data_IF_170593492606
#
_entry.id   IF_170593492606
#
_cell.length_a   1.000
_cell.length_b   1.000
_cell.length_c   1.000
_cell.angle_alpha   90.00
_cell.angle_beta   90.00
_cell.angle_gamma   90.00
#
_symmetry.space_group_name_H-M   'P 1'
#
loop_
_entity.id
_entity.type
_entity.pdbx_description
1 polymer ?
#
# COMPACT_ATOMS: atom_id res chain seq x y z
N UNK A 1 -3.39 -6.99 -27.24
CA UNK A 1 -2.19 -7.28 -26.16
C UNK A 1 -3.02 -8.59 -26.01
N UNK A 2 -2.05 -9.93 -25.52
CA UNK A 2 -2.60 -11.72 -25.94
C UNK A 2 -2.79 -11.29 -23.96
N UNK A 3 -4.18 -11.81 -23.74
CA UNK A 3 -4.23 -12.28 -22.33
C UNK A 3 -3.44 -12.96 -21.82
N UNK A 4 -2.52 -12.61 -20.78
CA UNK A 4 -1.63 -13.24 -19.68
C UNK A 4 -2.72 -14.44 -19.43
N UNK A 5 -1.75 -15.60 -19.32
CA UNK A 5 -2.53 -16.80 -19.18
C UNK A 5 -2.85 -16.77 -17.33
N UNK A 6 -4.05 -17.12 -16.75
CA UNK A 6 -4.43 -16.42 -16.08
C UNK A 6 -4.27 -18.00 -14.53
N UNK A 7 -3.51 -17.61 -13.89
CA UNK A 7 -3.09 -18.23 -12.69
C UNK A 7 -4.30 -18.71 -12.12
N UNK A 8 -4.62 -19.63 -11.50
CA UNK A 8 -5.63 -19.75 -10.60
C UNK A 8 -4.97 -19.35 -9.40
N UNK A 9 -6.02 -18.87 -8.40
CA UNK A 9 -5.59 -18.52 -6.91
C UNK A 9 -5.25 -19.89 -6.05
N UNK A 10 -5.64 -20.94 -5.96
CA UNK A 10 -6.12 -22.19 -5.71
C UNK A 10 -5.01 -23.07 -5.81
N UNK A 11 -4.52 -22.99 -7.03
CA UNK A 11 -3.94 -24.02 -7.97
C UNK A 11 -2.53 -23.28 -7.70
N UNK A 12 -2.28 -22.42 -7.79
CA UNK A 12 -1.11 -21.95 -7.33
C UNK A 12 -0.51 -21.84 -5.52
N UNK A 13 -1.58 -21.40 -4.81
CA UNK A 13 -1.57 -22.07 -3.89
C UNK A 13 -0.94 -23.23 -3.11
N UNK A 14 -1.64 -24.60 -3.76
CA UNK A 14 -1.38 -25.44 -3.37
C UNK A 14 0.42 -25.87 -4.31
N UNK A 15 0.18 -25.72 -5.06
CA UNK A 15 1.78 -25.76 -5.77
C UNK A 15 2.60 -24.94 -4.91
N UNK A 16 2.30 -23.76 -4.29
CA UNK A 16 3.50 -23.54 -3.84
C UNK A 16 3.81 -24.27 -2.55
N UNK A 17 2.96 -24.05 -1.45
CA UNK A 17 3.14 -24.87 0.06
C UNK A 17 3.75 -26.23 -0.84
N UNK A 18 3.46 -27.12 -1.55
CA UNK A 18 4.21 -28.28 -1.83
C UNK A 18 5.38 -28.32 -2.15
N UNK A 19 5.79 -26.99 -2.98
CA UNK A 19 7.21 -27.28 -3.52
C UNK A 19 8.18 -26.18 -2.29
N UNK A 20 7.38 -25.51 -1.72
CA UNK A 20 8.36 -24.89 -0.26
C UNK A 20 8.50 -26.02 1.13
N UNK A 21 7.32 -26.86 0.96
CA UNK A 21 7.91 -27.98 2.00
C UNK A 21 8.68 -29.46 1.66
N UNK A 22 8.92 -29.50 -0.12
CA UNK A 22 10.23 -29.95 -0.40
C UNK A 22 11.16 -29.46 -0.39
N UNK A 23 11.30 -28.17 -0.44
CA UNK A 23 12.41 -27.33 0.00
C UNK A 23 13.05 -27.22 1.11
N UNK A 24 11.93 -26.84 1.84
CA UNK A 24 12.15 -26.68 3.15
C UNK A 24 12.58 -27.89 4.38
N UNK A 25 11.55 -28.87 4.05
CA UNK A 25 11.09 -30.36 4.84
C UNK A 25 10.96 -29.90 6.21
N UNK A 26 9.31 -29.33 5.55
CA UNK A 26 8.69 -29.21 6.80
C UNK A 26 7.52 -29.01 6.20
N UNK A 27 6.28 -29.33 6.64
CA UNK A 27 4.97 -29.04 6.63
C UNK A 27 4.26 -27.41 6.71
N UNK A 28 3.29 -26.98 6.17
CA UNK A 28 2.77 -25.92 6.37
C UNK A 28 1.29 -25.77 6.90
N UNK A 29 0.66 -24.83 7.94
CA UNK A 29 -0.34 -25.05 7.87
C UNK A 29 -1.29 -24.58 7.34
N UNK A 30 -0.57 -23.51 6.87
CA UNK A 30 -1.50 -22.28 5.92
C UNK A 30 -0.32 -21.71 4.56
N UNK A 31 -1.68 -21.12 3.80
CA UNK A 31 -1.18 -20.24 2.59
C UNK A 31 -0.08 -19.14 3.00
N UNK A 32 -0.80 -18.80 4.35
CA UNK A 32 0.20 -17.03 4.92
C UNK A 32 1.02 -17.45 5.57
N UNK A 33 1.59 -19.05 6.22
CA UNK A 33 2.77 -19.73 6.56
C UNK A 33 4.00 -19.68 5.73
N UNK A 34 3.42 -20.61 4.82
CA UNK A 34 4.85 -20.72 3.87
C UNK A 34 4.51 -19.17 3.00
N UNK A 35 4.07 -18.05 2.78
CA UNK A 35 4.68 -17.26 2.50
C UNK A 35 5.61 -16.06 3.17
N UNK A 36 5.24 -16.26 4.37
CA UNK A 36 6.43 -15.77 5.58
C UNK A 36 7.70 -16.46 5.73
N UNK A 37 7.51 -17.81 5.39
CA UNK A 37 8.54 -18.80 5.20
C UNK A 37 9.44 -18.52 4.73
N UNK A 38 8.71 -18.30 3.09
CA UNK A 38 9.43 -17.58 1.82
C UNK A 38 9.83 -16.51 1.89
N UNK A 39 9.35 -15.50 2.53
CA UNK A 39 10.19 -14.17 2.93
C UNK A 39 11.49 -13.74 3.27
N UNK A 40 11.21 -15.19 4.09
CA UNK A 40 12.45 -15.19 5.25
C UNK A 40 14.08 -16.19 4.36
N UNK A 41 13.29 -16.62 3.28
CA UNK A 41 14.56 -17.35 2.10
C UNK A 41 15.42 -16.11 1.50
N UNK A 42 17.10 -17.19 1.74
CA UNK A 42 18.10 -15.68 0.56
C UNK A 42 17.37 -15.97 -0.15
N UNK A 43 18.40 -14.55 -1.12
CA UNK A 43 17.99 -14.59 -2.97
C UNK A 43 18.17 -15.59 -2.96
N UNK A 44 18.95 -16.64 -3.00
CA UNK A 44 19.35 -18.27 -3.98
C UNK A 44 18.31 -18.44 -3.85
N UNK A 45 18.17 -18.96 -2.69
CA UNK A 45 17.00 -20.11 -2.02
C UNK A 45 15.52 -19.79 -2.88
N UNK A 46 15.29 -18.51 -3.04
CA UNK A 46 14.07 -17.61 -3.46
C UNK A 46 14.38 -18.03 -5.18
N UNK A 47 15.47 -17.61 -5.51
CA UNK A 47 15.90 -18.01 -7.14
C UNK A 47 14.93 -19.41 -6.92
N UNK A 48 15.59 -20.42 -7.09
CA UNK A 48 15.34 -21.90 -6.98
C UNK A 48 14.10 -22.17 -6.45
N UNK A 49 13.37 -22.03 -5.93
CA UNK A 49 11.68 -21.64 -5.56
C UNK A 49 11.13 -21.26 -6.68
N UNK A 50 11.54 -20.61 -7.29
CA UNK A 50 10.71 -19.87 -8.35
C UNK A 50 10.87 -20.62 -9.45
N UNK A 51 12.00 -21.00 -9.92
CA UNK A 51 12.61 -21.87 -11.35
C UNK A 51 11.65 -23.36 -10.77
N UNK A 52 11.48 -24.23 -9.52
CA UNK A 52 10.65 -25.22 -9.29
C UNK A 52 9.13 -24.84 -9.49
N UNK A 53 9.07 -23.57 -9.00
CA UNK A 53 7.14 -22.87 -8.71
C UNK A 53 6.62 -23.30 -10.26
N UNK A 54 7.99 -22.55 -11.41
CA UNK A 54 7.42 -21.97 -12.92
C UNK A 54 7.69 -23.47 -13.39
N UNK A 55 8.51 -24.57 -12.99
CA UNK A 55 8.24 -25.97 -13.45
C UNK A 55 7.09 -26.69 -13.51
N UNK A 56 6.43 -26.26 -12.20
CA UNK A 56 5.30 -27.39 -11.80
C UNK A 56 4.12 -26.63 -11.92
N UNK A 57 4.50 -25.40 -12.36
CA UNK A 57 3.14 -24.49 -13.19
C UNK A 57 2.99 -24.92 -14.61
N UNK A 58 3.97 -25.28 -15.10
CA UNK A 58 4.30 -25.38 -16.53
C UNK A 58 4.26 -23.91 -17.37
N UNK A 59 4.80 -22.76 -16.51
CA UNK A 59 4.57 -21.15 -16.82
C UNK A 59 6.33 -21.04 -17.01
N UNK A 60 6.28 -19.50 -17.23
CA UNK A 60 8.03 -18.87 -17.36
C UNK A 60 7.86 -18.06 -15.49
N UNK A 61 9.05 -18.57 -15.47
CA UNK A 61 9.48 -17.90 -13.96
C UNK A 61 9.25 -16.51 -13.54
N UNK A 62 8.79 -15.16 -14.68
CA UNK A 62 8.88 -14.28 -14.66
C UNK A 62 7.13 -14.09 -14.65
N UNK A 63 6.25 -14.33 -15.00
CA UNK A 63 4.72 -14.40 -15.05
C UNK A 63 4.05 -14.91 -13.81
N UNK A 64 4.78 -15.78 -13.06
CA UNK A 64 4.64 -16.66 -11.99
C UNK A 64 4.86 -15.69 -10.59
N UNK A 65 6.28 -15.08 -10.73
CA UNK A 65 6.51 -13.88 -9.84
C UNK A 65 5.56 -12.95 -9.64
N UNK A 66 4.97 -12.28 -11.06
CA UNK A 66 4.26 -10.92 -10.87
C UNK A 66 3.26 -11.43 -10.51
N UNK A 67 2.30 -12.96 -10.84
CA UNK A 67 1.54 -13.37 -9.97
C UNK A 67 1.55 -13.47 -8.43
N UNK A 68 2.61 -13.85 -7.64
CA UNK A 68 3.02 -13.77 -6.36
C UNK A 68 2.73 -12.72 -5.75
N UNK A 69 3.43 -11.52 -6.46
CA UNK A 69 3.69 -10.14 -5.80
C UNK A 69 2.53 -9.15 -6.30
N UNK A 70 1.82 -9.57 -7.05
CA UNK A 70 0.67 -8.58 -7.96
C UNK A 70 -0.74 -8.67 -6.98
N UNK A 71 -1.09 -10.37 -7.08
CA UNK A 71 -2.04 -11.24 -6.92
C UNK A 71 -2.43 -12.34 -5.20
N UNK A 72 -1.29 -12.94 -5.65
CA UNK A 72 -1.17 -13.78 -3.95
C UNK A 72 -1.39 -13.41 -3.26
N UNK A 73 0.06 -12.57 -2.81
CA UNK A 73 0.54 -12.13 -1.34
C UNK A 73 -0.27 -11.12 -1.32
N UNK A 74 -0.63 -10.20 -1.67
CA UNK A 74 -1.93 -9.28 -1.02
C UNK A 74 -3.42 -10.06 -0.85
N UNK A 75 -3.87 -10.95 -1.38
CA UNK A 75 -4.83 -11.64 0.29
C UNK A 75 -4.40 -11.79 1.77
N UNK A 76 -3.69 -11.58 1.46
CA UNK A 76 -2.67 -11.80 3.33
C UNK A 76 -2.36 -10.62 3.83
N UNK A 77 -2.58 -9.31 3.18
CA UNK A 77 -2.67 -7.98 3.76
C UNK A 77 -4.18 -7.67 4.46
N UNK A 78 -4.17 -7.19 5.46
CA UNK A 78 -5.05 -6.47 5.59
C UNK A 78 -5.37 -5.20 4.71
N UNK A 79 -6.75 -5.24 4.79
CA UNK A 79 -7.23 -3.55 4.18
C UNK A 79 -6.55 -2.48 4.91
N UNK A 80 -5.85 -1.53 3.73
CA UNK A 80 -5.45 -0.40 4.54
C UNK A 80 -6.54 0.51 4.57
N UNK A 81 -7.78 0.30 4.30
CA UNK A 81 -8.67 1.45 4.44
C UNK A 81 -9.13 1.43 6.11
N UNK A 82 -8.82 0.06 6.86
CA UNK A 82 -8.96 0.02 8.31
C UNK A 82 -7.84 1.30 9.25
N UNK A 83 -6.99 1.52 8.72
CA UNK A 83 -6.09 2.37 8.71
C UNK A 83 -5.66 3.50 8.47
N UNK A 84 -6.67 3.96 7.09
CA UNK A 84 -6.87 5.41 6.20
C UNK A 84 -6.62 6.82 7.44
N UNK A 85 -7.40 6.35 8.60
CA UNK A 85 -7.08 7.75 9.56
C UNK A 85 -5.81 8.06 9.97
N UNK A 86 -5.44 6.84 10.56
CA UNK A 86 -3.87 6.97 11.33
C UNK A 86 -2.60 7.43 9.99
N UNK A 87 -2.70 7.10 8.50
CA UNK A 87 -1.91 6.96 7.43
C UNK A 87 -2.56 8.91 7.12
N UNK A 88 -3.76 9.23 7.19
CA UNK A 88 -4.07 10.47 6.88
C UNK A 88 -3.42 11.29 7.89
N UNK A 89 -3.31 11.04 9.29
CA UNK A 89 -2.36 11.77 10.68
C UNK A 89 -1.25 12.01 9.69
N UNK A 90 -0.13 11.05 9.97
CA UNK A 90 1.32 10.68 10.02
C UNK A 90 1.15 11.95 8.44
N UNK A 91 0.31 11.66 7.29
CA UNK A 91 0.51 12.62 5.91
C UNK A 91 0.64 13.89 6.14
N UNK A 92 -0.63 14.58 6.84
CA UNK A 92 -1.02 15.52 7.89
C UNK A 92 0.40 16.68 8.28
N UNK A 93 1.27 15.83 8.98
CA UNK A 93 2.27 16.02 9.67
C UNK A 93 3.69 16.24 8.96
N UNK A 94 3.60 15.69 7.65
CA UNK A 94 4.60 15.56 6.95
C UNK A 94 4.61 15.57 5.17
N UNK A 95 3.54 16.15 4.74
CA UNK A 95 2.93 16.90 3.73
C UNK A 95 3.74 17.88 2.82
N UNK A 96 4.79 18.30 3.27
CA UNK A 96 5.37 19.84 3.36
C UNK A 96 6.85 18.70 2.96
N UNK A 97 7.11 17.72 3.45
CA UNK A 97 8.50 17.06 3.41
C UNK A 97 8.60 16.18 1.83
N UNK A 98 9.70 16.66 1.13
CA UNK A 98 9.96 15.72 -0.17
C UNK A 98 9.67 14.29 0.16
N UNK A 99 10.30 13.88 1.06
CA UNK A 99 10.51 12.25 1.32
C UNK A 99 9.13 11.94 2.21
N UNK A 100 7.83 12.50 2.07
CA UNK A 100 6.66 12.58 2.42
C UNK A 100 6.51 10.74 2.68
N UNK A 101 5.88 10.56 1.86
CA UNK A 101 5.91 8.97 1.18
C UNK A 101 6.60 8.05 1.91
N UNK A 102 7.87 8.35 1.83
CA UNK A 102 8.86 7.30 2.56
C UNK A 102 8.59 7.47 4.35
N UNK A 103 8.72 8.80 4.60
CA UNK A 103 8.61 8.98 6.14
C UNK A 103 7.17 8.04 6.69
N UNK A 104 5.92 8.20 5.35
CA UNK A 104 4.95 7.97 5.97
C UNK A 104 5.25 6.00 5.98
N UNK A 105 5.45 5.79 5.15
CA UNK A 105 5.40 4.46 4.83
C UNK A 105 6.54 3.77 5.94
N UNK A 106 7.94 4.31 6.88
CA UNK A 106 8.35 4.32 8.00
C UNK A 106 7.64 4.02 8.75
N UNK A 107 7.15 5.42 9.01
CA UNK A 107 6.14 5.23 10.16
C UNK A 107 5.38 4.18 10.86
N UNK A 108 4.55 4.43 9.84
CA UNK A 108 3.55 3.32 9.58
C UNK A 108 3.85 1.77 9.54
N UNK A 109 4.81 1.51 9.12
CA UNK A 109 5.76 0.10 9.19
C UNK A 109 6.09 -0.19 10.88
N UNK A 110 6.68 0.72 11.07
CA UNK A 110 7.45 1.35 12.74
C UNK A 110 6.00 1.16 13.83
N UNK A 111 4.96 1.87 13.41
CA UNK A 111 4.19 1.14 14.14
C UNK A 111 3.47 0.55 14.22
N UNK A 112 3.20 -0.86 13.09
CA UNK A 112 2.87 -2.08 12.94
C UNK A 112 3.35 -3.18 12.81
N UNK A 113 4.19 -3.49 13.69
CA UNK A 113 5.98 -4.68 13.39
C UNK A 113 5.21 -5.65 13.16
N UNK A 114 3.94 -6.04 13.98
CA UNK A 114 3.96 -7.03 14.21
C UNK A 114 2.43 -7.70 13.09
N UNK A 115 2.24 -6.84 12.01
CA UNK A 115 1.24 -7.01 11.22
C UNK A 115 1.92 -6.85 9.35
N UNK A 116 2.05 -8.10 8.49
CA UNK A 116 2.40 -7.75 7.70
C UNK A 116 1.77 -7.16 6.12
N UNK A 117 2.17 -6.09 6.05
CA UNK A 117 2.13 -5.14 4.96
C UNK A 117 2.80 -5.14 3.93
N UNK A 118 1.45 -5.50 2.58
CA UNK A 118 2.55 -5.30 0.99
C UNK A 118 2.69 -4.02 1.44
N UNK A 119 4.21 -3.68 1.40
CA UNK A 119 4.87 -2.50 0.89
C UNK A 119 4.17 -1.53 -0.81
N UNK A 120 4.46 -2.09 -1.29
CA UNK A 120 3.52 -1.31 -2.98
C UNK A 120 2.22 -1.13 -2.36
N UNK A 121 1.55 -1.58 -1.86
CA UNK A 121 0.16 -1.28 -1.50
C UNK A 121 -0.04 -0.25 -0.84
N UNK A 122 0.76 0.02 0.19
CA UNK A 122 1.06 0.83 1.16
C UNK A 122 1.21 2.12 0.46
N UNK A 123 2.50 1.92 -0.15
CA UNK A 123 3.11 3.37 -0.97
C UNK A 123 1.65 3.63 -1.89
N UNK A 124 1.16 2.49 -2.76
CA UNK A 124 0.33 3.49 -3.60
C UNK A 124 -0.80 3.99 -3.12
N UNK A 125 -1.03 3.59 -1.49
CA UNK A 125 -2.37 4.01 -1.16
C UNK A 125 -1.71 5.09 -0.55
N UNK A 126 -1.04 5.96 -0.19
CA UNK A 126 -0.15 6.87 0.89
C UNK A 126 -0.08 8.00 -0.69
N UNK A 127 0.80 7.38 -2.13
CA UNK A 127 0.28 8.07 -2.81
C UNK A 127 -0.72 8.94 -3.50
N UNK A 128 -2.02 7.69 -3.21
CA UNK A 128 -3.12 8.50 -3.76
C UNK A 128 -3.84 9.32 -3.25
N UNK A 129 -3.68 9.38 -1.52
CA UNK A 129 -4.08 10.25 -0.38
C UNK A 129 -3.25 11.41 -0.58
N UNK A 130 -2.02 11.61 -1.04
CA UNK A 130 -1.57 12.57 -1.31
C UNK A 130 -2.04 13.50 -2.37
N UNK A 131 -2.06 12.97 -3.25
CA UNK A 131 -2.76 13.29 -4.45
C UNK A 131 -3.80 13.86 -4.22
N UNK A 132 -4.76 13.00 -3.62
CA UNK A 132 -6.33 13.75 -3.31
C UNK A 132 -6.43 14.94 -2.43
N UNK A 133 -5.39 14.90 -1.48
CA UNK A 133 -5.27 16.49 -0.95
C UNK A 133 -4.58 17.23 -1.34
N UNK A 134 -3.23 17.21 -1.92
CA UNK A 134 -2.88 18.03 -2.99
C UNK A 134 -4.23 18.94 -3.93
N UNK A 135 -4.74 17.69 -4.41
CA UNK A 135 -6.09 18.09 -5.69
C UNK A 135 -7.20 19.39 -4.89
N UNK A 136 -7.61 18.92 -3.80
CA UNK A 136 -8.45 19.77 -2.83
C UNK A 136 -7.30 21.00 -2.10
N UNK A 137 -6.15 20.72 -1.98
CA UNK A 137 -5.97 22.19 -1.38
C UNK A 137 -5.79 22.62 -2.77
N UNK A 138 -5.57 22.61 -4.19
CA UNK A 138 -5.54 23.42 -5.70
C UNK A 138 -6.73 24.39 -5.75
N UNK A 139 -7.91 23.14 -5.29
CA UNK A 139 -8.88 23.98 -5.31
C UNK A 139 -10.26 24.68 -4.78
N UNK A 140 -9.14 24.65 -3.16
CA UNK A 140 -9.16 25.72 -2.26
C UNK A 140 -8.72 26.79 -2.70
N UNK A 141 -7.21 26.74 -3.65
CA UNK A 141 -6.26 28.24 -3.56
C UNK A 141 -7.23 28.70 -4.82
N UNK A 142 -7.40 28.19 -5.77
CA UNK A 142 -8.34 28.59 -6.79
C UNK A 142 -9.48 29.31 -6.66
N UNK A 143 -10.14 29.23 -5.82
CA UNK A 143 -11.55 29.93 -5.38
C UNK A 143 -12.62 29.23 -5.98
N UNK A 144 -12.72 27.84 -6.20
CA UNK A 144 -13.45 26.84 -6.97
C UNK A 144 -14.35 26.35 -5.61
N UNK A 145 -14.42 27.44 -4.83
CA UNK A 145 -15.45 26.60 -3.78
C UNK A 145 -16.54 26.99 -4.18
N UNK A 146 -16.65 28.33 -4.73
CA UNK A 146 -17.65 28.69 -4.78
C UNK A 146 -19.17 28.33 -5.75
N UNK A 147 -18.44 27.22 -7.01
CA UNK A 147 -19.00 26.66 -7.50
C UNK A 147 -19.33 24.99 -6.59
N UNK A 148 -18.28 24.40 -5.76
CA UNK A 148 -18.86 23.50 -5.00
C UNK A 148 -19.77 23.52 -4.10
N UNK A 149 -19.99 24.74 -3.58
CA UNK A 149 -21.21 25.31 -2.53
C UNK A 149 -22.46 25.26 -2.97
N UNK A 150 -22.49 25.14 -4.16
CA UNK A 150 -23.72 24.93 -4.36
C UNK A 150 -24.73 23.80 -4.33
N UNK A 151 -25.73 23.98 -3.17
CA UNK A 151 -26.14 23.12 -2.31
C UNK A 151 -25.92 21.94 -1.89
N UNK A 152 -24.48 21.40 -1.50
CA UNK A 152 -24.13 20.22 -0.79
C UNK A 152 -24.97 20.21 0.39
N UNK A 153 -26.36 19.32 0.47
CA UNK A 153 -26.89 18.73 1.50
C UNK A 153 -26.52 17.27 1.99
N UNK A 154 -25.39 17.15 1.63
CA UNK A 154 -24.90 15.87 1.14
C UNK A 154 -23.46 15.84 2.17
N UNK A 155 -23.99 14.96 3.52
CA UNK A 155 -22.99 14.07 4.56
C UNK A 155 -22.08 14.62 4.89
N UNK A 156 -21.90 14.57 6.76
CA UNK A 156 -21.14 14.93 8.01
C UNK A 156 -19.54 14.29 7.28
N UNK A 157 -19.40 13.55 6.24
CA UNK A 157 -17.96 13.01 6.45
C UNK A 157 -17.29 13.96 4.72
N UNK A 158 -18.17 14.22 4.20
CA UNK A 158 -17.38 15.95 3.21
C UNK A 158 -17.01 16.99 3.89
N UNK A 159 -17.70 16.97 5.39
CA UNK A 159 -17.66 18.25 5.64
C UNK A 159 -16.44 17.88 6.53
N UNK A 160 -16.04 16.99 7.00
CA UNK A 160 -15.01 16.27 8.05
C UNK A 160 -13.50 16.19 7.09
N UNK A 161 -13.74 16.10 5.89
CA UNK A 161 -12.41 15.75 4.70
C UNK A 161 -12.10 17.44 4.26
N UNK A 162 -12.89 18.44 4.26
CA UNK A 162 -12.82 19.92 4.49
C UNK A 162 -12.19 20.51 5.64
N UNK A 163 -12.68 19.99 6.65
CA UNK A 163 -11.91 20.73 7.56
C UNK A 163 -10.54 19.77 8.54
N UNK A 164 -10.10 18.87 8.02
CA UNK A 164 -8.91 18.17 7.74
C UNK A 164 -8.19 18.91 6.99
N UNK A 165 -8.76 19.42 5.45
CA UNK A 165 -8.04 19.75 4.39
C UNK A 165 -7.80 21.49 5.00
N UNK A 166 -8.58 22.35 5.54
CA UNK A 166 -8.60 23.20 6.69
C UNK A 166 -7.71 23.47 7.40
N UNK A 167 -7.42 22.51 8.24
CA UNK A 167 -6.20 22.42 9.68
C UNK A 167 -5.32 22.23 8.85
N UNK A 168 -4.85 21.21 7.89
CA UNK A 168 -3.95 21.35 7.39
C UNK A 168 -2.98 22.40 6.65
N UNK A 169 -3.74 23.49 5.89
CA UNK A 169 -3.48 25.22 5.28
C UNK A 169 -3.46 25.40 6.20
N UNK A 170 -3.93 25.78 7.53
CA UNK A 170 -3.50 26.67 8.35
C UNK A 170 -2.32 26.64 8.63
N UNK A 171 -2.22 25.24 9.06
CA UNK A 171 -0.62 24.81 9.78
C UNK A 171 0.37 25.33 8.83
N UNK A 172 0.26 24.54 7.24
CA UNK A 172 0.84 25.69 6.51
C UNK A 172 1.04 26.81 6.17
N UNK A 173 0.20 27.60 6.22
CA UNK A 173 0.41 28.93 6.48
C UNK A 173 1.01 29.55 8.30
N UNK A 174 0.82 29.08 9.05
CA UNK A 174 1.82 29.60 10.14
C UNK A 174 3.10 29.01 9.95
N UNK A 175 2.92 28.05 9.51
CA UNK A 175 5.14 27.51 9.27
C UNK A 175 6.12 27.99 8.56
N UNK A 176 4.82 28.58 7.34
CA UNK A 176 5.83 29.50 6.74
C UNK A 176 5.94 31.21 6.93
N UNK A 177 4.70 31.28 7.71
CA UNK A 177 5.12 33.24 8.60
C UNK A 177 6.26 32.80 9.58
N UNK A 178 6.24 31.73 10.45
CA UNK A 178 6.98 31.62 11.61
C UNK A 178 8.60 31.42 11.20
N UNK A 179 9.08 31.19 9.69
CA UNK A 179 10.55 30.91 8.92
C UNK A 179 10.47 32.30 7.96
N UNK A 180 9.65 33.03 8.13
CA UNK A 180 10.02 34.44 7.79
C UNK A 180 10.52 35.89 8.24
N UNK A 181 10.50 35.44 9.91
CA UNK A 181 11.31 36.57 10.71
C UNK A 181 12.66 36.38 11.41
N UNK A 182 13.29 35.64 10.55
CA UNK A 182 14.88 35.19 10.84
C UNK A 182 15.54 35.80 9.79
#
# INVERSE_FOLDING_TARGET
>A
MGRLPTIDRKVFGQVFMQQMQLMCNQSFDSDQHVSLVFQNLSNTQRAVCWQKLALALNKEVQPVKDFYYNTWIRQFSPDLDLFKKEIEEIVSETICDPKCVQIVCERFTARYKHIQFHMKAVNQFVRKLISLLVFLLILLIFGFFDILLLPITATNNLLNEILIVLSIVRQLVYSSISHSEL
#
